data_IF_135718598135
#
_entry.id   IF_135718598135
#
_cell.length_a   1.000
_cell.length_b   1.000
_cell.length_c   1.000
_cell.angle_alpha   90.00
_cell.angle_beta   90.00
_cell.angle_gamma   90.00
#
_symmetry.space_group_name_H-M   'P 1'
#
loop_
_entity.id
_entity.type
_entity.pdbx_description
1 polymer ?
#
# COMPACT_ATOMS: atom_id res chain seq x y z
N UNK A 1 52.20 30.83 25.02
CA UNK A 1 52.22 29.45 24.74
C UNK A 1 51.21 29.30 24.08
N UNK A 2 51.87 29.02 22.77
CA UNK A 2 51.04 28.22 21.91
C UNK A 2 50.82 26.92 21.83
N UNK A 3 49.30 26.34 21.87
CA UNK A 3 49.19 24.88 21.55
C UNK A 3 49.87 23.99 20.80
N UNK A 4 51.29 23.76 20.63
CA UNK A 4 51.42 22.51 19.23
C UNK A 4 50.40 21.61 19.13
N UNK A 5 49.37 21.86 18.50
CA UNK A 5 48.64 21.02 17.60
C UNK A 5 49.31 19.99 17.03
N UNK A 6 49.92 18.33 16.67
CA UNK A 6 50.20 18.04 16.10
C UNK A 6 49.64 18.07 14.53
N UNK A 7 50.10 18.48 13.73
CA UNK A 7 50.17 18.56 12.47
C UNK A 7 48.97 17.17 11.90
N UNK A 8 49.88 16.27 11.78
CA UNK A 8 49.02 14.98 11.71
C UNK A 8 47.87 14.02 12.45
N UNK A 9 47.42 15.00 13.41
CA UNK A 9 46.42 14.27 14.26
C UNK A 9 44.92 15.64 13.39
N UNK A 10 45.15 17.07 12.98
CA UNK A 10 44.86 17.81 12.04
C UNK A 10 44.38 17.11 11.42
N UNK A 11 45.19 16.77 10.28
CA UNK A 11 44.66 16.34 9.23
C UNK A 11 43.71 14.73 8.94
N UNK A 12 43.97 14.18 10.14
CA UNK A 12 42.80 13.16 10.10
C UNK A 12 41.65 13.13 10.75
N UNK A 13 41.78 14.31 11.58
CA UNK A 13 40.39 14.83 12.25
C UNK A 13 38.98 15.21 10.80
N UNK A 14 39.96 16.12 10.26
CA UNK A 14 39.48 17.08 8.67
C UNK A 14 38.96 15.90 7.76
N UNK A 15 39.92 14.69 7.64
CA UNK A 15 39.83 13.58 7.12
C UNK A 15 38.50 12.69 7.19
N UNK A 16 38.05 12.97 8.73
CA UNK A 16 37.29 11.93 9.40
C UNK A 16 35.65 13.06 8.93
N UNK A 17 36.44 14.07 9.48
CA UNK A 17 35.06 15.10 9.42
C UNK A 17 34.23 14.92 8.13
N UNK A 18 35.06 15.22 7.16
CA UNK A 18 34.78 15.10 5.80
C UNK A 18 33.91 13.55 5.12
N UNK A 19 34.27 12.09 5.69
CA UNK A 19 33.87 10.80 5.82
C UNK A 19 32.49 11.33 6.11
N UNK A 20 32.03 12.13 7.22
CA UNK A 20 30.73 12.14 7.74
C UNK A 20 29.76 13.69 7.12
N UNK A 21 30.24 13.66 6.19
CA UNK A 21 29.67 15.12 5.61
C UNK A 21 28.79 14.45 4.24
N UNK A 22 29.22 13.26 3.41
CA UNK A 22 28.29 13.30 2.28
C UNK A 22 27.84 11.72 1.61
N UNK A 23 27.58 11.61 3.70
CA UNK A 23 26.27 10.62 3.00
C UNK A 23 24.85 10.98 2.96
N UNK A 24 24.73 11.70 1.51
CA UNK A 24 23.21 11.73 0.65
C UNK A 24 22.80 11.00 1.40
N UNK A 25 22.04 10.58 2.06
CA UNK A 25 21.13 9.18 1.77
C UNK A 25 19.85 9.71 1.16
N UNK A 26 19.83 8.80 0.07
CA UNK A 26 19.10 9.40 -0.68
C UNK A 26 17.47 8.64 0.05
N UNK A 27 16.44 9.22 0.19
CA UNK A 27 15.63 8.72 1.51
C UNK A 27 14.50 8.71 0.37
N UNK A 28 13.97 7.19 0.44
CA UNK A 28 13.34 6.23 -0.43
C UNK A 28 11.68 6.39 0.18
N UNK A 29 10.52 6.98 0.12
CA UNK A 29 9.43 6.85 0.45
C UNK A 29 8.36 5.97 -0.32
N UNK A 30 7.50 5.67 0.80
CA UNK A 30 7.06 4.32 0.42
C UNK A 30 5.40 5.05 1.11
N UNK A 31 4.79 4.93 0.13
CA UNK A 31 2.83 5.58 0.60
C UNK A 31 1.67 4.84 0.21
N UNK A 32 0.66 4.61 1.09
CA UNK A 32 -0.34 4.09 1.02
C UNK A 32 -1.30 5.40 0.37
N UNK A 33 -2.33 5.43 -0.85
CA UNK A 33 -3.37 6.08 -0.99
C UNK A 33 -4.19 5.49 -1.73
N UNK A 34 -5.22 6.39 -0.94
CA UNK A 34 -6.92 5.91 -2.52
C UNK A 34 -6.50 6.38 -3.76
N UNK A 35 -7.40 5.77 -4.41
CA UNK A 35 -7.59 6.38 -5.93
C UNK A 35 -7.90 7.91 -6.39
N UNK A 36 -7.78 8.78 -5.18
CA UNK A 36 -7.92 9.90 -5.21
C UNK A 36 -7.16 10.76 -4.94
N UNK A 37 -5.38 10.12 -4.46
CA UNK A 37 -4.12 10.13 -4.55
C UNK A 37 -4.49 10.81 -2.65
N UNK A 38 -5.55 10.71 -1.92
CA UNK A 38 -5.48 10.89 -0.48
C UNK A 38 -5.17 9.86 0.45
N UNK A 39 -4.70 9.50 1.58
CA UNK A 39 -4.20 8.56 2.56
C UNK A 39 -5.13 8.84 3.50
N UNK A 40 -6.18 9.71 3.92
CA UNK A 40 -7.38 9.42 4.92
C UNK A 40 -8.76 9.05 4.31
N UNK A 41 -9.66 8.40 3.97
CA UNK A 41 -10.68 8.17 3.45
C UNK A 41 -11.83 7.38 4.34
N UNK A 42 -12.81 8.01 4.06
CA UNK A 42 -14.46 6.91 4.54
C UNK A 42 -15.13 6.83 3.22
N UNK A 43 -15.47 5.59 3.65
CA UNK A 43 -16.62 3.81 3.11
C UNK A 43 -17.12 3.54 3.99
N UNK A 44 -18.47 3.07 2.87
CA UNK A 44 -19.78 2.93 3.44
C UNK A 44 -19.51 1.32 4.20
N UNK A 45 -19.80 0.62 4.87
CA UNK A 45 -20.15 -0.50 5.31
C UNK A 45 -20.74 -1.50 4.14
N UNK A 46 -19.95 -2.35 3.61
CA UNK A 46 -19.96 -3.44 3.28
C UNK A 46 -19.42 -3.10 1.54
N UNK A 47 -18.91 -1.53 1.51
CA UNK A 47 -18.46 -1.45 0.34
C UNK A 47 -16.48 -1.58 -0.34
N UNK A 48 -16.35 -1.95 -1.34
CA UNK A 48 -15.36 -2.55 -1.57
C UNK A 48 -14.15 -1.39 -1.77
N UNK A 49 -12.72 -1.13 -1.85
CA UNK A 49 -12.14 -0.15 -2.22
C UNK A 49 -10.68 -0.85 -2.32
N UNK A 50 -10.27 0.47 -3.08
CA UNK A 50 -8.73 -0.27 -3.19
C UNK A 50 -7.77 0.91 -2.46
N UNK A 51 -6.54 0.42 -1.83
CA UNK A 51 -5.46 0.69 -1.61
C UNK A 51 -4.06 0.67 -2.10
N UNK A 52 -3.57 1.73 -3.14
CA UNK A 52 -2.44 1.69 -3.55
C UNK A 52 -0.96 1.77 -2.86
N UNK A 53 -0.18 1.02 -3.14
CA UNK A 53 1.40 1.28 -2.69
C UNK A 53 1.97 2.01 -3.81
N UNK A 54 2.55 2.86 -3.19
CA UNK A 54 3.55 3.90 -4.43
C UNK A 54 5.18 3.78 -3.50
N UNK A 55 5.63 3.67 -4.04
CA UNK A 55 7.54 4.14 -3.86
C UNK A 55 7.77 4.91 -4.69
N UNK A 56 8.61 5.87 -3.91
CA UNK A 56 9.57 7.17 -5.25
C UNK A 56 10.54 7.18 -4.09
N UNK A 57 11.51 7.95 -4.96
CA UNK A 57 13.06 8.48 -5.09
C UNK A 57 14.05 7.14 -4.39
N UNK A 58 14.13 6.31 -5.15
CA UNK A 58 14.99 5.47 -4.75
C UNK A 58 16.02 4.71 -6.48
N UNK A 59 16.96 5.05 -6.47
CA UNK A 59 18.46 4.55 -7.07
C UNK A 59 18.47 3.37 -6.79
N UNK A 60 18.78 2.46 -8.21
CA UNK A 60 19.43 1.40 -7.71
C UNK A 60 18.31 -0.03 -7.34
N UNK A 61 16.88 0.22 -7.20
CA UNK A 61 16.06 -0.50 -6.72
C UNK A 61 16.09 -2.23 -7.28
N UNK A 62 16.77 -3.42 -6.21
CA UNK A 62 16.82 -4.67 -6.60
C UNK A 62 15.07 -5.38 -6.12
N UNK A 63 14.53 -5.17 -4.89
CA UNK A 63 13.79 -5.74 -4.82
C UNK A 63 13.15 -5.16 -3.53
N UNK A 64 11.93 -5.45 -2.78
CA UNK A 64 11.08 -5.34 -1.78
C UNK A 64 10.51 -6.05 -0.76
N UNK A 65 10.56 -6.18 0.62
CA UNK A 65 10.26 -7.03 1.35
C UNK A 65 9.65 -6.38 2.30
N UNK A 66 7.84 -6.71 2.75
CA UNK A 66 7.36 -5.80 3.64
C UNK A 66 5.80 -6.17 3.87
N UNK A 67 5.51 -5.87 5.04
CA UNK A 67 3.96 -6.34 5.87
C UNK A 67 3.31 -5.05 5.37
N UNK A 68 2.29 -5.58 5.47
CA UNK A 68 0.97 -4.08 5.06
C UNK A 68 0.27 -4.71 6.54
N UNK A 69 0.05 -4.10 7.37
CA UNK A 69 -0.92 -4.33 8.17
C UNK A 69 -2.02 -3.86 8.47
N UNK A 70 -3.15 -4.48 8.76
CA UNK A 70 -4.65 -3.61 8.84
C UNK A 70 -5.52 -4.17 10.15
N UNK A 71 -6.43 -4.04 10.57
CA UNK A 71 -7.50 -4.17 11.30
C UNK A 71 -8.65 -5.29 10.57
N UNK A 72 -8.29 -6.50 10.71
CA UNK A 72 -8.84 -7.21 10.53
C UNK A 72 -10.68 -7.70 11.01
N UNK A 73 -10.36 -7.56 12.10
CA UNK A 73 -11.99 -7.08 12.63
C UNK A 73 -13.02 -6.18 11.78
N UNK A 74 -12.49 -4.36 11.14
CA UNK A 74 -13.05 -3.58 10.28
C UNK A 74 -12.64 -4.01 9.39
N UNK A 75 -12.16 -4.50 8.53
CA UNK A 75 -11.48 -4.60 7.34
C UNK A 75 -11.27 -5.95 6.37
N UNK A 76 -11.67 -6.51 5.43
CA UNK A 76 -11.66 -8.26 5.12
C UNK A 76 -10.16 -7.17 3.36
N UNK A 77 -9.05 -7.95 3.94
CA UNK A 77 -8.61 -7.64 2.50
C UNK A 77 -8.79 -9.22 1.55
N UNK A 78 -8.82 -8.52 -0.01
CA UNK A 78 -9.45 -9.76 -0.64
C UNK A 78 -8.49 -9.99 -1.65
N UNK A 79 -8.07 -9.32 -2.52
CA UNK A 79 -6.88 -9.32 -3.21
C UNK A 79 -5.87 -8.38 -3.23
N UNK A 80 -4.63 -9.04 -3.38
CA UNK A 80 -3.19 -8.15 -3.67
C UNK A 80 -3.13 -7.95 -4.83
N UNK A 81 -2.56 -7.10 -5.59
CA UNK A 81 -2.59 -7.33 -7.27
C UNK A 81 -1.02 -6.08 -7.26
N UNK A 82 -0.41 -7.11 -8.03
CA UNK A 82 1.02 -6.35 -8.28
C UNK A 82 1.34 -5.56 -9.47
N UNK A 83 1.93 -4.61 -9.08
CA UNK A 83 2.11 -3.54 -10.26
C UNK A 83 3.32 -3.87 -11.56
N UNK A 84 4.03 -4.68 -10.99
CA UNK A 84 4.90 -5.63 -11.73
C UNK A 84 6.35 -4.52 -11.95
N UNK A 85 6.48 -3.82 -11.22
CA UNK A 85 7.14 -2.62 -11.61
C UNK A 85 8.55 -3.03 -11.90
N UNK A 86 9.37 -4.46 -11.71
CA UNK A 86 10.20 -4.99 -12.74
C UNK A 86 9.94 -5.70 -13.97
N UNK A 87 8.60 -5.85 -14.99
CA UNK A 87 8.43 -5.78 -15.76
C UNK A 87 8.00 -7.75 -16.07
N UNK A 88 8.83 -8.26 -17.51
CA UNK A 88 9.11 -9.65 -17.51
C UNK A 88 10.34 -9.98 -16.06
N UNK A 89 11.18 -9.31 -15.30
CA UNK A 89 11.86 -9.80 -14.78
C UNK A 89 11.51 -9.42 -13.24
N UNK A 90 10.09 -9.57 -13.28
CA UNK A 90 9.79 -9.80 -11.66
C UNK A 90 9.59 -11.33 -11.09
N UNK A 91 10.24 -11.42 -10.66
CA UNK A 91 10.28 -12.75 -9.23
C UNK A 91 9.56 -12.23 -7.92
N UNK A 92 8.46 -13.07 -8.09
CA UNK A 92 7.62 -13.08 -6.92
C UNK A 92 8.27 -13.52 -5.61
N UNK A 93 8.46 -13.27 -4.63
CA UNK A 93 8.65 -13.92 -3.30
C UNK A 93 7.84 -13.96 -2.44
N UNK A 94 6.95 -13.61 -2.12
CA UNK A 94 6.19 -13.19 -1.40
C UNK A 94 4.14 -12.94 -1.61
N UNK A 95 3.37 -13.23 -1.82
CA UNK A 95 2.40 -12.87 -2.27
C UNK A 95 1.10 -12.79 -1.21
N UNK A 96 0.96 -12.69 -0.09
CA UNK A 96 0.14 -13.77 0.45
C UNK A 96 -0.79 -12.56 1.58
N UNK A 97 -1.61 -12.70 1.79
CA UNK A 97 -2.92 -11.95 2.84
C UNK A 97 -3.08 -13.05 4.07
N UNK A 98 -3.04 -12.48 5.25
CA UNK A 98 -3.37 -13.84 6.34
C UNK A 98 -4.40 -12.53 7.45
N UNK A 99 -5.36 -13.29 7.33
CA UNK A 99 -6.59 -12.44 7.83
C UNK A 99 -5.99 -12.44 9.63
N UNK A 100 -6.34 -11.89 10.40
CA UNK A 100 -6.23 -11.55 12.19
C UNK A 100 -6.68 -12.20 12.18
N UNK A 101 -6.82 -12.88 13.29
CA UNK A 101 -7.90 -13.37 14.35
C UNK A 101 -7.69 -12.64 15.73
N UNK A 102 -8.96 -12.38 16.17
CA UNK A 102 -9.37 -11.75 17.05
C UNK A 102 -8.97 -10.27 17.60
N UNK A 103 -7.97 -10.21 18.19
CA UNK A 103 -7.62 -8.74 18.66
C UNK A 103 -5.86 -8.46 17.72
N UNK A 104 -5.24 -9.95 17.25
CA UNK A 104 -4.57 -9.75 16.03
C UNK A 104 -4.81 -8.87 14.82
N UNK A 105 -3.88 -8.46 14.42
CA UNK A 105 -3.54 -7.63 12.75
C UNK A 105 -3.58 -8.73 12.11
N UNK A 106 -4.14 -7.88 10.78
CA UNK A 106 -4.18 -8.98 9.32
C UNK A 106 -2.69 -8.60 8.98
N UNK A 107 -2.27 -9.06 8.42
CA UNK A 107 -0.99 -8.85 7.56
C UNK A 107 -1.06 -9.33 6.20
N UNK A 108 -0.40 -8.35 4.77
CA UNK A 108 -0.44 -9.31 3.81
C UNK A 108 1.04 -8.70 3.68
N UNK A 109 1.58 -9.97 2.88
CA UNK A 109 3.13 -10.04 2.78
C UNK A 109 3.40 -10.04 1.60
N UNK A 110 3.92 -8.75 1.05
CA UNK A 110 4.33 -8.54 -0.01
C UNK A 110 5.92 -8.38 -0.52
N UNK A 111 6.52 -9.39 -1.04
CA UNK A 111 7.76 -9.42 -1.53
C UNK A 111 7.92 -9.40 -3.08
N UNK A 112 8.65 -8.64 -4.17
CA UNK A 112 9.62 -8.79 -5.31
C UNK A 112 10.68 -8.72 -5.16
N UNK A 113 11.31 -9.00 -6.47
CA UNK A 113 12.51 -8.81 -6.31
C UNK A 113 12.53 -8.96 -8.40
N UNK A 114 13.82 -8.24 -8.89
CA UNK A 114 14.07 -7.99 -9.86
C UNK A 114 14.98 -9.62 -10.19
N UNK A 115 14.48 -10.10 -11.27
CA UNK A 115 15.01 -11.91 -11.40
C UNK A 115 16.64 -12.03 -11.78
N UNK A 116 17.43 -12.93 -11.15
CA UNK A 116 18.73 -12.95 -11.75
C UNK A 116 19.76 -12.44 -10.83
N UNK A 117 21.04 -12.71 -11.44
CA UNK A 117 22.03 -12.04 -10.55
C UNK A 117 21.61 -10.14 -11.31
N UNK A 118 22.02 -9.28 -10.08
CA UNK A 118 21.36 -7.92 -10.77
C UNK A 118 22.84 -6.82 -10.46
N UNK A 119 23.50 -6.46 -11.81
CA UNK A 119 24.19 -5.66 -11.46
C UNK A 119 23.87 -4.43 -11.41
N UNK A 120 22.83 -3.59 -11.75
CA UNK A 120 22.13 -2.15 -11.82
C UNK A 120 20.40 -2.81 -11.39
N UNK A 121 19.95 -2.29 -10.77
CA UNK A 121 18.66 -1.96 -10.33
C UNK A 121 18.17 -0.75 -11.10
N UNK A 122 16.49 -0.82 -10.53
CA UNK A 122 15.96 0.23 -10.89
C UNK A 122 15.34 1.62 -10.27
N UNK A 123 16.02 2.54 -11.52
CA UNK A 123 15.84 3.85 -10.72
C UNK A 123 14.67 4.51 -11.30
N UNK A 124 13.97 4.88 -9.73
CA UNK A 124 12.45 5.29 -9.18
C UNK A 124 12.66 6.95 -8.99
N UNK A 125 12.47 7.78 -9.75
CA UNK A 125 11.98 9.38 -9.68
C UNK A 125 10.67 9.90 -9.43
N UNK A 126 10.11 9.30 -9.64
CA UNK A 126 8.25 9.57 -9.67
C UNK A 126 7.83 8.43 -9.16
N UNK A 127 6.29 8.54 -8.20
CA UNK A 127 5.63 7.92 -7.56
C UNK A 127 5.33 7.39 -8.91
N UNK A 128 5.72 5.81 -8.59
CA UNK A 128 5.66 4.46 -9.03
C UNK A 128 4.69 3.40 -8.32
N UNK A 129 3.73 2.37 -8.74
CA UNK A 129 2.94 1.95 -8.32
C UNK A 129 3.44 0.83 -7.88
N UNK A 130 3.98 0.14 -6.65
CA UNK A 130 4.13 -0.93 -6.47
C UNK A 130 3.04 -2.32 -6.46
N UNK A 131 2.42 -2.34 -6.18
CA UNK A 131 0.79 -2.93 -6.07
C UNK A 131 -0.15 -2.22 -5.45
N UNK A 132 -1.71 -2.76 -5.66
CA UNK A 132 -2.91 -2.44 -4.92
C UNK A 132 -3.82 -3.47 -4.24
N UNK A 133 -4.16 -3.13 -3.24
CA UNK A 133 -4.79 -4.07 -2.23
C UNK A 133 -6.09 -3.65 -2.07
N UNK A 134 -7.43 -4.62 -2.96
CA UNK A 134 -8.58 -4.49 -2.69
C UNK A 134 -8.97 -5.05 -0.89
N UNK A 135 -9.63 -4.00 -0.55
CA UNK A 135 -10.45 -4.04 1.16
C UNK A 135 -12.27 -4.55 0.53
N UNK A 136 -12.52 -4.87 1.83
CA UNK A 136 -13.86 -4.71 1.93
C UNK A 136 -13.80 -4.15 3.00
N UNK A 137 -15.27 -2.74 3.36
CA UNK A 137 -15.30 -2.68 5.18
C UNK A 137 -16.04 -3.32 5.51
N UNK A 138 -15.89 -4.09 6.53
CA UNK A 138 -16.66 -4.91 7.60
C UNK A 138 -17.41 -4.54 8.52
N UNK A 139 -17.03 -3.34 9.63
CA UNK A 139 -17.78 -2.83 10.50
C UNK A 139 -17.50 -1.05 10.67
N UNK A 140 -18.43 -0.62 10.86
CA UNK A 140 -18.29 0.44 11.44
C UNK A 140 -17.38 0.98 12.51
N UNK A 141 -16.42 2.41 11.87
CA UNK A 141 -15.33 2.62 13.33
C UNK A 141 -14.51 3.66 12.57
N UNK A 142 -14.43 4.45 13.77
CA UNK A 142 -14.05 6.16 13.46
C UNK A 142 -12.45 6.15 13.00
N UNK A 143 -11.74 4.91 12.99
CA UNK A 143 -9.89 5.45 12.05
C UNK A 143 -9.56 3.83 12.41
N UNK A 144 -9.32 3.09 10.88
CA UNK A 144 -8.60 2.40 10.80
C UNK A 144 -7.31 2.35 10.47
N UNK A 145 -5.54 2.03 11.16
CA UNK A 145 -4.76 2.33 10.26
C UNK A 145 -4.36 1.06 9.52
N UNK A 146 -3.61 1.45 8.39
CA UNK A 146 -3.01 0.97 7.50
C UNK A 146 -1.43 1.27 7.44
N UNK A 147 -0.92 0.35 7.61
CA UNK A 147 0.65 0.73 8.33
C UNK A 147 1.42 -0.49 7.23
N UNK A 148 2.23 0.22 6.95
CA UNK A 148 3.54 -1.34 6.14
C UNK A 148 4.95 -1.09 7.73
N UNK A 149 5.41 -1.99 7.31
CA UNK A 149 6.23 -2.38 8.57
C UNK A 149 7.22 -3.56 7.79
N UNK A 150 8.47 -3.26 8.26
CA UNK A 150 9.27 -4.39 7.49
C UNK A 150 9.18 -5.62 8.01
N UNK A 151 9.20 -6.35 7.23
CA UNK A 151 9.12 -8.20 8.04
C UNK A 151 10.13 -8.58 8.79
N UNK A 152 9.58 -9.14 9.76
CA UNK A 152 10.28 -9.29 11.23
C UNK A 152 11.61 -9.99 11.00
N UNK A 153 11.77 -10.87 9.87
CA UNK A 153 12.68 -12.17 9.19
C UNK A 153 14.27 -11.49 9.45
N UNK A 154 14.38 -9.92 8.99
CA UNK A 154 15.18 -9.27 8.39
C UNK A 154 15.91 -8.74 9.50
N UNK A 155 17.23 -8.98 9.60
CA UNK A 155 17.87 -7.60 10.80
C UNK A 155 19.67 -7.50 10.33
N UNK A 156 19.19 -6.07 9.90
CA UNK A 156 18.49 -4.92 9.94
C UNK A 156 16.95 -5.35 9.08
N UNK A 157 16.31 -4.23 10.62
CA UNK A 157 14.84 -4.80 9.05
C UNK A 157 15.25 -3.79 8.27
N UNK A 158 14.91 -4.26 6.72
CA UNK A 158 15.03 -3.46 5.63
C UNK A 158 13.44 -3.70 4.48
N UNK A 159 13.21 -2.74 4.03
CA UNK A 159 11.63 -2.65 3.65
C UNK A 159 12.28 -2.66 1.87
N UNK A 160 13.26 -2.46 1.40
CA UNK A 160 14.05 -2.29 -0.08
C UNK A 160 15.35 -2.84 -0.23
N UNK A 161 15.51 -3.17 -1.07
CA UNK A 161 16.79 -3.81 -1.41
C UNK A 161 17.19 -2.91 -2.96
N UNK A 162 18.56 -2.54 -2.81
CA UNK A 162 19.71 -2.08 -3.79
C UNK A 162 20.05 -3.08 -4.57
N UNK A 163 20.96 -2.91 -5.88
CA UNK A 163 21.32 -4.33 -6.20
C UNK A 163 22.59 -4.39 -5.51
N UNK A 164 23.10 -4.05 -4.96
CA UNK A 164 24.12 -4.58 -3.68
C UNK A 164 23.81 -5.24 -2.47
N UNK A 165 22.51 -5.54 -2.35
CA UNK A 165 22.11 -6.04 -1.29
C UNK A 165 22.36 -4.81 -0.11
N UNK A 166 22.28 -3.76 0.10
CA UNK A 166 21.91 -2.75 0.54
C UNK A 166 20.64 -2.12 0.73
N UNK A 167 20.05 -1.68 1.47
CA UNK A 167 19.08 -0.84 1.61
C UNK A 167 18.61 0.88 2.11
N UNK A 168 18.40 1.69 1.07
CA UNK A 168 18.05 3.03 1.49
C UNK A 168 17.29 3.03 2.60
N UNK A 169 17.86 4.17 3.52
CA UNK A 169 16.72 5.01 4.77
C UNK A 169 14.63 5.14 3.81
N UNK A 170 14.54 4.54 4.13
CA UNK A 170 12.72 4.56 4.06
C UNK A 170 12.05 5.54 5.08
N UNK A 171 11.24 6.48 4.54
CA UNK A 171 9.95 7.38 4.78
C UNK A 171 8.36 6.81 4.96
N UNK A 172 8.19 6.11 5.51
CA UNK A 172 6.48 5.16 5.25
C UNK A 172 5.36 6.21 5.94
N UNK A 173 4.36 6.11 5.06
CA UNK A 173 3.04 7.66 4.76
C UNK A 173 2.27 6.25 4.72
N UNK A 174 1.96 6.03 5.92
CA UNK A 174 -0.02 5.09 6.32
C UNK A 174 -0.73 5.05 5.44
N UNK A 175 -2.02 4.86 5.47
CA UNK A 175 -2.90 5.56 5.17
C UNK A 175 -4.53 5.28 6.56
N UNK A 176 -5.69 5.78 6.79
CA UNK A 176 -6.29 5.34 7.71
C UNK A 176 -7.99 5.67 6.76
N UNK A 177 -8.29 4.54 6.82
CA UNK A 177 -9.87 4.06 6.72
C UNK A 177 -10.57 4.47 7.44
N UNK A 178 -12.11 5.40 7.73
CA UNK A 178 -12.77 5.29 8.32
C UNK A 178 -13.94 4.41 7.97
N UNK A 179 -15.19 3.32 8.18
CA UNK A 179 -15.90 2.90 8.03
C UNK A 179 -17.42 4.07 8.46
N UNK A 180 -17.79 3.79 7.48
CA UNK A 180 -19.18 4.61 7.85
C UNK A 180 -20.66 3.88 7.57
N UNK A 181 -21.80 3.90 8.97
CA UNK A 181 -23.12 3.18 8.08
C UNK A 181 -23.31 3.25 6.74
N UNK A 182 -24.01 2.33 6.02
CA UNK A 182 -24.53 2.28 5.02
C UNK A 182 -25.43 2.81 4.97
N UNK A 183 -25.56 3.62 3.61
CA UNK A 183 -26.61 4.46 3.53
C UNK A 183 -28.05 3.80 3.77
N UNK A 184 -28.96 4.39 4.56
CA UNK A 184 -30.41 3.67 4.57
C UNK A 184 -30.66 3.08 3.22
N UNK A 185 -31.64 2.50 3.14
CA UNK A 185 -32.59 2.13 2.14
C UNK A 185 -33.28 2.87 1.50
N UNK A 186 -33.68 4.02 0.51
CA UNK A 186 -34.49 4.92 0.47
C UNK A 186 -35.79 3.70 0.10
N UNK A 187 -36.58 3.79 0.45
CA UNK A 187 -38.07 3.05 0.36
C UNK A 187 -38.52 3.03 -1.16
N UNK A 188 -38.72 2.42 -2.01
CA UNK A 188 -39.59 2.17 -3.29
C UNK A 188 -40.36 3.36 -2.75
N UNK A 189 -41.14 4.22 -4.01
CA UNK A 189 -42.44 5.01 -4.18
C UNK A 189 -43.44 3.78 -4.12
N UNK A 190 -44.34 4.37 -3.60
CA UNK A 190 -45.50 3.15 -4.04
C UNK A 190 -46.06 3.85 -5.05
N UNK A 191 -45.91 4.71 -5.63
CA UNK A 191 -46.18 4.39 -7.43
C UNK A 191 -45.35 3.24 -7.88
N UNK A 192 -44.80 2.53 -7.95
CA UNK A 192 -44.28 1.66 -8.63
C UNK A 192 -44.79 0.37 -8.72
N UNK A 193 -45.74 0.38 -7.46
CA UNK A 193 -47.23 -0.87 -7.21
C UNK A 193 -47.93 -0.61 -8.11
N UNK A 194 -48.34 0.68 -8.60
CA UNK A 194 -49.22 1.18 -9.69
C UNK A 194 -49.13 0.85 -10.92
N UNK A 195 -48.11 0.50 -11.13
CA UNK A 195 -47.34 0.07 -12.18
C UNK A 195 -47.55 -1.45 -12.79
N UNK A 196 -47.32 -2.47 -11.66
CA UNK A 196 -47.48 -3.98 -12.24
C UNK A 196 -48.70 -4.21 -12.46
N UNK A 197 -49.71 -3.96 -11.91
CA UNK A 197 -51.01 -4.54 -12.52
C UNK A 197 -51.39 -3.75 -13.32
N UNK A 198 -50.85 -2.27 -13.52
CA UNK A 198 -51.87 -1.70 -15.00
C UNK A 198 -50.71 -2.48 -16.22
N UNK A 199 -49.02 -2.99 -16.24
CA UNK A 199 -48.63 -3.42 -16.96
C UNK A 199 -49.45 -4.86 -17.25
N UNK A 200 -49.79 -5.69 -16.61
CA UNK A 200 -50.60 -7.13 -16.69
C UNK A 200 -51.87 -6.84 -17.51
N UNK A 201 -52.36 -5.59 -16.87
CA UNK A 201 -53.64 -5.43 -17.89
C UNK A 201 -53.51 -5.12 -18.98
N UNK A 202 -52.48 -4.78 -19.69
CA UNK A 202 -52.21 -4.18 -20.79
C UNK A 202 -51.73 -5.50 -21.85
N UNK A 203 -51.15 -6.16 -21.26
CA UNK A 203 -50.48 -7.12 -21.87
C UNK A 203 -51.12 -8.81 -22.01
N UNK A 204 -52.48 -8.64 -20.93
CA UNK A 204 -53.51 -9.78 -20.50
C UNK A 204 -54.61 -9.48 -21.73
N UNK A 205 -55.30 -8.83 -21.95
CA UNK A 205 -56.23 -8.07 -23.17
C UNK A 205 -56.23 -8.59 -24.38
N UNK A 206 -55.36 -9.23 -25.14
CA UNK A 206 -54.82 -9.26 -26.62
C UNK A 206 -55.38 -10.20 -27.19
N UNK A 207 -56.69 -10.89 -26.72
CA UNK A 207 -57.48 -12.09 -27.06
C UNK A 207 -58.23 -11.65 -28.29
N UNK A 208 -57.52 -11.42 -29.63
CA UNK A 208 -59.06 -11.21 -30.83
C UNK A 208 -59.84 -12.66 -30.74
N UNK A 209 -61.41 -11.75 -30.35
CA UNK A 209 -61.74 -12.93 -31.13
C UNK A 209 -62.10 -13.22 -32.53
N UNK A 210 -62.58 -14.66 -33.46
CA UNK A 210 -62.55 -14.92 -34.60
C UNK A 210 -63.16 -13.75 -35.43
#
# INVERSE_FOLDING_TARGET
>A
MEPFMNKHLLTKLLALAFVGFFQTTEAATLNLKFSDNTNIRSFAKGSIFDVNIYINNVADLAGFDFDLTYNSTNLSAQLLSSGSIFGTDTESLANSITPGSGATLGKIHFAEMLSGSVATGLNISEPTLLGTVKFQALNVSAGNALSIIPDPIYTPAQLLFLSDASGPATTITGATVHVTAAPAAVPLPASVFLFVPALLGIFGFGKKPN
#
